data_IF_553057061198
#
_entry.id   IF_553057061198
#
_cell.length_a   1.000
_cell.length_b   1.000
_cell.length_c   1.000
_cell.angle_alpha   90.00
_cell.angle_beta   90.00
_cell.angle_gamma   90.00
#
_symmetry.space_group_name_H-M   'P 1'
#
loop_
_entity.id
_entity.type
_entity.pdbx_description
1 polymer ?
#
# COMPACT_ATOMS: atom_id res chain seq x y z
N UNK A 1 16.00 11.01 31.83
CA UNK A 1 14.88 10.28 31.52
C UNK A 1 14.30 10.30 30.20
N UNK A 2 14.27 10.01 28.98
CA UNK A 2 14.31 10.50 27.85
C UNK A 2 13.81 9.57 27.00
N UNK A 3 12.50 9.67 27.03
CA UNK A 3 11.48 9.47 25.78
C UNK A 3 9.86 10.23 26.35
N UNK A 4 9.06 10.58 25.55
CA UNK A 4 8.90 10.02 23.96
C UNK A 4 8.26 11.13 22.77
N UNK A 5 9.32 11.07 22.39
CA UNK A 5 9.22 11.39 20.62
C UNK A 5 8.22 10.95 19.98
N UNK A 6 8.58 9.73 20.34
CA UNK A 6 7.57 8.46 19.00
C UNK A 6 6.05 8.35 19.93
N UNK A 7 6.10 8.94 20.88
CA UNK A 7 4.66 9.25 21.51
C UNK A 7 3.30 10.17 21.27
N UNK A 8 4.11 11.51 20.46
CA UNK A 8 3.79 12.75 19.75
C UNK A 8 3.73 12.48 18.46
N UNK A 9 3.74 11.07 17.77
CA UNK A 9 3.49 10.76 16.62
C UNK A 9 2.25 10.16 16.70
N UNK A 10 1.58 9.49 17.62
CA UNK A 10 0.45 8.76 17.53
C UNK A 10 -0.53 9.57 17.86
N UNK A 11 -1.89 9.68 17.22
CA UNK A 11 -3.21 10.31 17.71
C UNK A 11 -3.51 8.97 18.51
N UNK A 12 -4.56 9.43 19.92
CA UNK A 12 -5.37 9.19 20.32
C UNK A 12 -6.44 8.67 19.65
N UNK A 13 -6.30 6.89 19.84
CA UNK A 13 -7.35 6.24 19.00
C UNK A 13 -8.60 5.41 20.03
N UNK A 14 -9.64 6.83 19.46
CA UNK A 14 -10.95 6.60 19.90
C UNK A 14 -12.34 5.76 19.66
N UNK A 15 -12.59 5.07 19.96
CA UNK A 15 -13.71 4.03 19.25
C UNK A 15 -14.24 4.46 18.00
N UNK A 16 -14.70 5.56 17.64
CA UNK A 16 -14.42 5.79 16.26
C UNK A 16 -13.89 5.49 15.05
N UNK A 17 -12.84 5.92 15.80
CA UNK A 17 -11.31 6.04 15.06
C UNK A 17 -11.05 4.00 14.97
N UNK A 18 -11.35 3.42 15.91
CA UNK A 18 -11.15 1.99 15.70
C UNK A 18 -12.22 1.25 14.41
N UNK A 19 -13.47 1.87 14.43
CA UNK A 19 -14.40 1.88 13.77
C UNK A 19 -14.02 2.06 12.10
N UNK A 20 -13.99 3.29 12.03
CA UNK A 20 -13.33 3.29 10.74
C UNK A 20 -11.91 2.74 10.13
N UNK A 21 -10.96 2.89 11.10
CA UNK A 21 -10.06 1.52 10.55
C UNK A 21 -10.62 -0.08 10.13
N UNK A 22 -11.41 -0.57 11.05
CA UNK A 22 -12.28 -2.01 10.86
C UNK A 22 -12.91 -1.60 9.35
N UNK A 23 -13.60 -0.61 9.20
CA UNK A 23 -14.39 -0.46 8.12
C UNK A 23 -13.13 -0.44 6.55
N UNK A 24 -12.19 0.66 6.78
CA UNK A 24 -10.92 0.64 5.79
C UNK A 24 -10.54 -0.87 5.47
N UNK A 25 -10.11 -1.54 6.79
CA UNK A 25 -9.75 -3.04 6.26
C UNK A 25 -10.54 -4.06 5.71
N UNK A 26 -11.83 -3.93 6.00
CA UNK A 26 -13.08 -4.46 5.56
C UNK A 26 -12.80 -4.48 4.38
N UNK A 27 -13.23 -2.62 4.06
CA UNK A 27 -13.59 -2.29 2.38
C UNK A 27 -12.41 -3.26 1.46
N UNK A 28 -11.02 -2.87 2.07
CA UNK A 28 -9.75 -3.73 1.08
C UNK A 28 -10.01 -4.75 0.81
N UNK A 29 -10.31 -5.43 1.93
CA UNK A 29 -10.30 -7.19 1.71
C UNK A 29 -11.23 -7.80 0.92
N UNK A 30 -12.74 -6.93 1.33
CA UNK A 30 -13.87 -7.31 -0.13
C UNK A 30 -13.20 -6.76 -1.23
N UNK A 31 -12.54 -5.45 -1.64
CA UNK A 31 -12.30 -5.45 -3.11
C UNK A 31 -10.84 -6.43 -3.03
N UNK A 32 -10.10 -6.71 -2.21
CA UNK A 32 -8.67 -7.53 -2.98
C UNK A 32 -9.85 -9.33 -3.00
N UNK A 33 -10.44 -9.58 -2.22
CA UNK A 33 -11.18 -10.96 -2.99
C UNK A 33 -12.42 -10.94 -3.79
N UNK A 34 -12.71 -9.66 -4.34
CA UNK A 34 -13.86 -9.57 -5.35
C UNK A 34 -12.29 -9.29 -6.75
N UNK A 35 -11.25 -8.63 -6.23
CA UNK A 35 -10.41 -8.64 -7.90
C UNK A 35 -9.86 -10.04 -8.23
N UNK A 36 -9.49 -10.64 -7.04
CA UNK A 36 -8.84 -12.25 -7.31
C UNK A 36 -9.86 -12.92 -7.76
N UNK A 37 -11.06 -13.06 -7.70
CA UNK A 37 -12.24 -13.89 -8.22
C UNK A 37 -13.16 -13.66 -9.10
N UNK A 38 -13.65 -12.46 -9.32
CA UNK A 38 -13.87 -11.49 -10.77
C UNK A 38 -12.89 -11.96 -11.49
N UNK A 39 -11.41 -11.13 -11.74
CA UNK A 39 -11.02 -10.76 -12.82
C UNK A 39 -10.24 -12.08 -13.22
N UNK A 40 -9.90 -13.37 -12.60
CA UNK A 40 -9.86 -14.58 -13.00
C UNK A 40 -10.80 -15.32 -13.86
N UNK A 41 -12.38 -15.06 -13.26
CA UNK A 41 -13.40 -15.50 -13.51
C UNK A 41 -13.67 -15.10 -14.99
N UNK A 42 -13.56 -13.54 -15.12
CA UNK A 42 -13.59 -12.92 -17.09
C UNK A 42 -12.61 -13.60 -17.69
N UNK A 43 -11.07 -13.07 -17.28
CA UNK A 43 -10.34 -13.68 -17.84
C UNK A 43 -10.38 -15.38 -18.38
N UNK A 44 -10.75 -16.20 -18.06
CA UNK A 44 -11.64 -16.95 -18.26
C UNK A 44 -12.23 -17.70 -19.66
N UNK A 45 -12.98 -16.34 -19.53
CA UNK A 45 -13.90 -16.24 -21.04
C UNK A 45 -13.05 -15.71 -21.99
N UNK A 46 -11.95 -15.43 -21.66
CA UNK A 46 -11.17 -14.59 -23.00
C UNK A 46 -10.12 -15.62 -23.38
N UNK A 47 -9.63 -15.68 -24.69
CA UNK A 47 -8.60 -16.74 -25.09
C UNK A 47 -7.46 -15.76 -25.60
N UNK A 48 -6.24 -16.53 -25.01
CA UNK A 48 -4.83 -16.02 -25.49
C UNK A 48 -4.38 -15.16 -24.65
N UNK A 49 -3.43 -14.22 -25.23
CA UNK A 49 -2.94 -12.69 -24.74
C UNK A 49 -3.65 -12.48 -23.85
N UNK A 50 -4.70 -11.76 -23.66
CA UNK A 50 -5.61 -10.94 -23.26
C UNK A 50 -5.60 -11.76 -21.96
N UNK A 51 -5.79 -13.24 -21.62
CA UNK A 51 -6.01 -13.41 -20.64
C UNK A 51 -4.78 -12.94 -19.30
N UNK A 52 -3.51 -13.48 -20.40
CA UNK A 52 -2.43 -13.26 -19.47
C UNK A 52 -1.92 -11.94 -19.07
N UNK A 53 -3.16 -10.83 -19.73
CA UNK A 53 -2.73 -9.07 -19.06
C UNK A 53 -3.69 -9.16 -18.14
N UNK A 54 -5.28 -9.63 -18.12
CA UNK A 54 -6.23 -9.52 -17.45
C UNK A 54 -5.46 -10.50 -15.89
N UNK A 55 -4.59 -11.83 -16.15
CA UNK A 55 -4.23 -12.33 -15.06
C UNK A 55 -2.96 -11.32 -14.00
N UNK A 56 -1.78 -11.04 -15.15
CA UNK A 56 -1.02 -9.70 -14.28
C UNK A 56 -1.38 -8.83 -14.10
N UNK A 57 -3.50 -8.08 -14.46
CA UNK A 57 -3.74 -7.33 -13.24
C UNK A 57 -3.95 -7.07 -12.30
N UNK A 58 -3.85 -8.66 -11.74
CA UNK A 58 -4.53 -9.14 -10.19
C UNK A 58 -3.56 -8.45 -9.14
N UNK A 59 -2.64 -9.15 -9.28
CA UNK A 59 -1.40 -8.71 -8.69
C UNK A 59 -1.28 -7.38 -8.14
N UNK A 60 -1.30 -6.16 -9.93
CA UNK A 60 -1.19 -5.12 -9.18
C UNK A 60 -2.05 -4.10 -8.66
N UNK A 61 -3.66 -4.52 -9.19
CA UNK A 61 -4.63 -4.07 -8.65
C UNK A 61 -5.05 -4.59 -6.74
N UNK A 62 -4.24 -5.29 -6.42
CA UNK A 62 -4.10 -5.78 -4.86
C UNK A 62 -2.99 -4.81 -4.28
N UNK A 63 -2.23 -4.85 -5.19
CA UNK A 63 -0.74 -3.57 -4.67
C UNK A 63 -1.30 -2.69 -4.53
N UNK A 64 -2.43 -2.30 -5.36
CA UNK A 64 -2.55 -0.62 -5.14
C UNK A 64 -3.51 -0.82 -4.41
N UNK A 65 -4.73 -1.73 -4.07
CA UNK A 65 -5.60 -1.70 -3.04
C UNK A 65 -4.98 -1.26 -1.80
N UNK A 66 -3.72 -2.04 -1.40
CA UNK A 66 -3.41 -2.09 0.00
C UNK A 66 -2.33 -1.00 0.12
N UNK A 67 -1.89 0.02 -0.66
CA UNK A 67 -1.33 0.97 -0.77
C UNK A 67 -2.12 2.34 -0.70
N UNK A 68 -3.50 2.15 -1.13
CA UNK A 68 -4.61 3.15 -0.37
C UNK A 68 -4.96 2.81 0.56
N UNK A 69 -5.39 1.82 0.92
CA UNK A 69 -5.55 1.13 2.68
C UNK A 69 -4.42 1.61 3.05
N UNK A 70 -3.49 1.78 3.09
CA UNK A 70 -2.46 2.28 3.96
C UNK A 70 -2.10 3.88 4.07
N UNK A 71 -2.25 4.38 2.75
CA UNK A 71 -2.31 5.84 2.69
C UNK A 71 -3.46 6.38 3.14
N UNK A 72 -4.85 5.77 3.63
CA UNK A 72 -5.83 6.20 4.11
C UNK A 72 -6.49 5.83 6.04
N UNK A 73 -5.06 4.85 5.89
CA UNK A 73 -4.73 4.37 7.79
C UNK A 73 -4.03 5.15 8.57
N UNK A 74 -2.82 5.72 7.62
CA UNK A 74 -1.88 6.67 8.19
C UNK A 74 -2.04 7.83 8.82
N UNK A 75 -3.16 8.54 8.33
CA UNK A 75 -3.55 9.89 8.88
C UNK A 75 -4.41 9.66 9.84
N UNK A 76 -5.26 7.97 10.15
CA UNK A 76 -6.00 7.60 11.55
C UNK A 76 -5.21 7.46 12.15
N UNK A 77 -3.64 6.80 12.39
CA UNK A 77 -3.13 6.83 13.73
C UNK A 77 -2.49 7.31 13.86
N UNK A 78 -1.81 8.72 12.77
CA UNK A 78 -0.63 9.31 13.07
C UNK A 78 -1.48 10.54 13.35
N UNK A 79 -0.85 11.36 14.18
CA UNK A 79 -1.06 13.04 14.55
C UNK A 79 -1.06 13.69 13.24
N UNK A 80 -2.24 14.17 12.44
CA UNK A 80 -1.94 14.64 11.57
C UNK A 80 -1.50 16.38 11.02
N UNK A 81 0.07 16.87 11.31
CA UNK A 81 1.04 17.67 11.66
C UNK A 81 1.35 17.86 10.29
N UNK A 82 2.38 18.59 9.91
CA UNK A 82 3.12 18.51 8.74
C UNK A 82 4.42 17.63 9.09
N UNK A 83 5.05 18.07 10.02
CA UNK A 83 6.29 17.56 10.73
C UNK A 83 5.80 15.93 11.08
N UNK A 84 4.76 15.15 11.60
CA UNK A 84 4.86 13.90 11.80
C UNK A 84 4.56 13.14 9.93
N UNK A 85 3.80 13.82 9.21
CA UNK A 85 3.59 13.34 8.16
C UNK A 85 5.25 13.05 7.37
N UNK A 86 6.29 14.37 7.32
CA UNK A 86 7.17 14.53 6.82
C UNK A 86 8.24 13.75 7.34
N UNK A 87 8.18 13.05 8.69
CA UNK A 87 9.01 12.02 9.04
C UNK A 87 8.65 10.78 9.24
N UNK A 88 7.13 10.56 8.82
CA UNK A 88 6.83 9.12 8.69
C UNK A 88 6.77 8.90 7.11
N UNK A 89 6.36 9.62 5.79
CA UNK A 89 6.96 9.49 4.62
C UNK A 89 8.07 9.71 4.44
N UNK A 90 9.07 10.45 5.12
CA UNK A 90 10.41 10.67 5.23
C UNK A 90 11.06 9.42 4.94
N UNK A 91 10.64 8.19 6.22
CA UNK A 91 11.31 7.41 6.95
C UNK A 91 10.89 6.00 6.06
N UNK A 92 9.44 6.57 5.61
CA UNK A 92 8.93 4.83 4.32
C UNK A 92 9.56 5.26 3.03
N UNK A 93 9.86 6.23 2.65
CA UNK A 93 10.73 6.91 1.06
C UNK A 93 11.84 6.29 1.47
N UNK A 94 12.57 6.17 2.57
CA UNK A 94 13.92 6.21 2.54
C UNK A 94 14.07 4.36 2.72
N UNK A 95 13.62 3.95 3.44
CA UNK A 95 13.41 2.38 3.43
C UNK A 95 13.28 2.27 1.76
N UNK A 96 11.83 2.30 0.95
CA UNK A 96 11.74 2.14 -0.04
C UNK A 96 12.75 2.49 -1.61
N UNK A 97 13.11 3.78 -1.18
CA UNK A 97 13.90 4.18 -2.25
C UNK A 97 15.04 3.14 -1.82
N UNK A 98 16.10 2.48 -0.84
CA UNK A 98 16.79 1.99 -0.70
C UNK A 98 16.69 0.42 -1.12
N UNK A 99 15.15 -0.22 -1.11
CA UNK A 99 14.74 -1.39 -1.68
C UNK A 99 15.17 -1.63 -2.95
N UNK A 100 14.40 -0.82 -3.84
CA UNK A 100 14.31 -0.37 -5.31
C UNK A 100 15.33 0.10 -5.93
N UNK A 101 16.39 0.61 -4.59
CA UNK A 101 17.80 0.86 -5.45
C UNK A 101 18.51 -0.19 -6.16
N UNK A 102 18.41 -1.32 -5.80
CA UNK A 102 18.79 -2.67 -6.46
C UNK A 102 18.04 -2.99 -8.00
N UNK A 103 17.04 -2.79 -7.82
CA UNK A 103 15.96 -3.28 -9.31
C UNK A 103 16.38 -2.13 -10.22
N UNK A 104 16.40 -0.61 -9.50
CA UNK A 104 16.96 0.87 -10.42
C UNK A 104 18.29 -0.07 -11.08
N UNK A 105 19.03 -0.06 -10.29
CA UNK A 105 20.46 -0.21 -10.62
C UNK A 105 20.82 -1.40 -12.11
N UNK A 106 20.11 -2.42 -11.78
CA UNK A 106 19.94 -4.13 -12.47
C UNK A 106 19.10 -3.35 -13.85
N UNK A 107 18.30 -2.40 -13.61
CA UNK A 107 17.79 -2.09 -14.86
C UNK A 107 18.64 -1.10 -15.87
N UNK A 108 19.61 -0.48 -14.87
CA UNK A 108 20.36 0.86 -15.81
C UNK A 108 21.71 -0.26 -16.59
N UNK A 109 21.90 -1.28 -15.84
CA UNK A 109 23.22 -2.19 -15.73
C UNK A 109 22.50 -2.86 -17.34
N UNK A 110 21.07 -3.30 -17.24
CA UNK A 110 20.74 -4.30 -18.72
C UNK A 110 20.62 -3.11 -19.70
N UNK A 111 20.35 -2.03 -19.68
CA UNK A 111 20.20 -1.23 -20.66
C UNK A 111 21.50 -0.60 -21.32
N UNK A 112 22.83 -0.70 -20.52
CA UNK A 112 24.41 -0.14 -20.94
C UNK A 112 25.26 -1.35 -21.13
N UNK A 113 24.67 -2.28 -20.76
CA UNK A 113 25.29 -4.00 -21.43
C UNK A 113 24.87 -4.10 -22.63
#
# INVERSE_FOLDING_TARGET
>A
MESPQAAQLFKTLGSATLLELSLILVAATLLIVGAQKFLPWLADQLHGAHRLYLLAIVPLLRLAILVMAFLLIVPLIIEPSLQNMVAFFGTVGLALGFAMKDYASSLIAGIVA
#
